data_IF_316819223999
#
_entry.id   IF_316819223999
#
_cell.length_a   1.000
_cell.length_b   1.000
_cell.length_c   1.000
_cell.angle_alpha   90.00
_cell.angle_beta   90.00
_cell.angle_gamma   90.00
#
_symmetry.space_group_name_H-M   'P 1'
#
loop_
_entity.id
_entity.type
_entity.pdbx_description
1 polymer ?
#
# COMPACT_ATOMS: atom_id res chain seq x y z
N UNK A 1 22.09 14.39 -5.78
CA UNK A 1 22.20 13.25 -5.24
C UNK A 1 22.23 12.08 -6.15
N UNK A 2 23.00 10.90 -5.90
CA UNK A 2 22.99 9.68 -6.79
C UNK A 2 21.40 9.29 -7.71
N UNK A 3 21.89 9.33 -8.75
CA UNK A 3 20.91 8.54 -9.80
C UNK A 3 20.68 6.93 -9.35
N UNK A 4 21.92 6.70 -8.56
CA UNK A 4 21.82 5.24 -7.90
C UNK A 4 20.63 5.14 -6.43
N UNK A 5 20.54 6.03 -5.83
CA UNK A 5 19.39 6.11 -5.00
C UNK A 5 18.58 6.66 -5.49
N UNK A 6 18.09 7.55 -6.33
CA UNK A 6 17.23 7.79 -6.87
C UNK A 6 16.25 6.43 -7.43
N UNK A 7 16.43 5.64 -8.10
CA UNK A 7 16.72 4.30 -8.46
C UNK A 7 16.61 3.33 -7.72
N UNK A 8 17.45 3.27 -6.49
CA UNK A 8 16.84 2.37 -5.26
C UNK A 8 15.59 2.77 -4.40
N UNK A 9 15.29 3.94 -3.84
CA UNK A 9 13.68 4.60 -3.82
C UNK A 9 13.09 3.46 -4.93
N UNK A 10 12.66 4.02 -5.87
CA UNK A 10 12.20 3.52 -6.65
C UNK A 10 11.49 2.50 -7.46
N UNK A 11 12.02 1.25 -7.00
CA UNK A 11 12.04 0.37 -7.06
C UNK A 11 11.54 -0.60 -5.62
N UNK A 12 12.11 0.28 -4.60
CA UNK A 12 11.54 -0.18 -2.97
C UNK A 12 10.07 0.03 -3.80
N UNK A 13 9.68 1.64 -3.74
CA UNK A 13 8.02 1.76 -3.80
C UNK A 13 7.07 1.33 -4.48
N UNK A 14 7.79 1.09 -6.50
CA UNK A 14 7.34 -0.19 -7.03
C UNK A 14 6.75 -1.85 -6.09
N UNK A 15 8.17 -2.43 -6.07
CA UNK A 15 7.65 -3.33 -5.03
C UNK A 15 6.49 -3.54 -4.20
N UNK A 16 6.64 -2.28 -3.30
CA UNK A 16 5.35 -1.90 -2.06
C UNK A 16 4.58 -1.60 -2.46
N UNK A 17 4.02 -0.93 -3.65
CA UNK A 17 3.31 -0.69 -4.49
C UNK A 17 2.11 -1.77 -5.19
N UNK A 18 3.20 -2.54 -5.36
CA UNK A 18 2.24 -4.17 -6.20
C UNK A 18 1.62 -5.00 -4.64
N UNK A 19 3.01 -4.91 -3.78
CA UNK A 19 2.26 -5.91 -2.73
C UNK A 19 1.42 -5.53 -1.58
N UNK A 20 1.10 -3.89 -1.86
CA UNK A 20 -0.17 -3.54 -0.97
C UNK A 20 -1.55 -3.65 -2.21
N UNK A 21 -1.44 -3.55 -3.43
CA UNK A 21 -2.15 -3.89 -4.28
C UNK A 21 -2.86 -4.76 -4.10
N UNK A 22 -2.10 -6.20 -4.53
CA UNK A 22 -2.32 -7.62 -4.54
C UNK A 22 -2.93 -7.87 -2.97
N UNK A 23 -2.35 -7.68 -1.47
CA UNK A 23 -2.44 -7.99 -0.36
C UNK A 23 -3.87 -7.28 0.31
N UNK A 24 -3.76 -6.20 -0.28
CA UNK A 24 -5.75 -5.61 0.24
C UNK A 24 -6.42 -5.92 -0.61
N UNK A 25 -6.30 -6.47 -2.28
CA UNK A 25 -7.28 -6.79 -2.95
C UNK A 25 -7.70 -8.66 -2.59
N UNK A 26 -6.69 -9.23 -2.26
CA UNK A 26 -7.11 -10.57 -1.73
C UNK A 26 -8.15 -10.26 -0.10
N UNK A 27 -7.94 -9.13 0.72
CA UNK A 27 -8.27 -9.12 1.69
C UNK A 27 -9.81 -8.55 1.61
N UNK A 28 -10.23 -7.79 0.64
CA UNK A 28 -11.29 -7.33 0.06
C UNK A 28 -12.29 -8.18 -0.47
N UNK A 29 -11.59 -9.11 -1.75
CA UNK A 29 -12.20 -10.35 -1.99
C UNK A 29 -12.78 -11.58 -1.12
N UNK A 30 -11.70 -12.00 0.17
CA UNK A 30 -12.30 -12.68 1.49
C UNK A 30 -13.33 -11.72 1.98
N UNK A 31 -13.63 -10.39 2.30
CA UNK A 31 -14.50 -10.06 3.21
C UNK A 31 -15.57 -9.44 2.88
N UNK A 32 -15.95 -8.71 1.51
CA UNK A 32 -16.92 -8.16 0.88
C UNK A 32 -17.76 -9.04 0.29
N UNK A 33 -18.70 -8.69 -0.25
CA UNK A 33 -19.37 -9.22 -1.76
C UNK A 33 -19.68 -8.02 -2.29
N UNK A 34 -19.18 -8.40 -3.87
CA UNK A 34 -19.28 -7.45 -4.45
C UNK A 34 -20.29 -7.63 -5.47
N UNK A 35 -20.86 -6.21 -5.86
CA UNK A 35 -22.39 -6.29 -6.92
C UNK A 35 -21.46 -5.54 -8.24
N UNK A 36 -20.80 -4.26 -7.68
CA UNK A 36 -19.98 -3.54 -9.18
C UNK A 36 -19.15 -3.74 -9.04
N UNK A 37 -18.00 -4.25 -8.34
CA UNK A 37 -16.62 -4.11 -8.31
C UNK A 37 -16.01 -2.62 -8.34
N UNK A 38 -16.75 -1.87 -8.49
CA UNK A 38 -15.82 -0.64 -8.14
C UNK A 38 -14.92 -0.12 -6.68
N UNK A 39 -15.27 -0.68 -5.80
CA UNK A 39 -14.18 -0.42 -4.78
C UNK A 39 -12.98 -1.39 -5.06
N UNK A 40 -13.23 -1.88 -6.31
CA UNK A 40 -11.80 -2.77 -6.09
C UNK A 40 -10.98 -1.99 -7.67
N UNK A 41 -11.91 -1.53 -8.36
CA UNK A 41 -12.01 -0.81 -9.44
C UNK A 41 -11.11 0.52 -9.46
N UNK A 42 -11.87 1.39 -8.39
CA UNK A 42 -11.75 2.84 -8.26
C UNK A 42 -10.33 3.07 -7.18
N UNK A 43 -9.29 1.95 -7.36
CA UNK A 43 -8.03 1.56 -6.78
C UNK A 43 -6.99 1.92 -7.59
N UNK A 44 -6.00 3.06 -7.75
CA UNK A 44 -5.27 3.48 -8.36
C UNK A 44 -3.56 3.93 -7.34
N UNK A 45 -2.05 2.86 -7.89
CA UNK A 45 -1.32 3.03 -7.27
C UNK A 45 -0.22 3.49 -8.50
N UNK A 46 0.32 4.89 -8.34
CA UNK A 46 1.48 5.08 -9.02
C UNK A 46 2.72 5.44 -8.24
N UNK A 47 4.23 5.24 -8.47
CA UNK A 47 4.86 5.52 -8.84
C UNK A 47 5.26 6.75 -9.52
N UNK A 48 5.67 7.56 -8.88
CA UNK A 48 6.62 8.97 -9.42
C UNK A 48 7.79 9.40 -9.32
N UNK A 49 8.69 10.03 -10.23
CA UNK A 49 10.01 10.34 -9.72
C UNK A 49 9.63 11.98 -10.17
N UNK A 50 10.22 13.26 -9.39
CA UNK A 50 10.45 14.42 -9.69
C UNK A 50 11.99 14.88 -9.42
N UNK A 51 11.82 15.96 -9.82
CA UNK A 51 13.37 16.23 -9.56
C UNK A 51 13.40 16.58 -8.41
N UNK A 52 12.64 17.10 -7.61
CA UNK A 52 12.71 17.81 -6.19
C UNK A 52 12.52 16.56 -5.14
N UNK A 53 12.22 15.33 -5.39
CA UNK A 53 12.11 14.09 -4.65
C UNK A 53 12.93 12.81 -5.59
N UNK A 54 13.33 12.09 -4.45
CA UNK A 54 13.71 10.66 -4.91
C UNK A 54 12.49 10.01 -5.20
N UNK A 55 11.67 9.87 -5.15
CA UNK A 55 10.62 9.02 -5.44
C UNK A 55 9.37 9.39 -4.78
N UNK A 56 7.68 9.21 -5.23
CA UNK A 56 6.79 9.60 -4.71
C UNK A 56 5.83 8.59 -5.01
N UNK A 57 4.98 7.43 -3.81
CA UNK A 57 4.01 6.62 -3.82
C UNK A 57 2.48 7.27 -3.38
N UNK A 58 1.76 7.68 -4.99
CA UNK A 58 0.13 7.90 -4.79
C UNK A 58 -0.22 6.27 -4.59
N UNK A 59 -1.28 6.63 -3.83
CA UNK A 59 -2.28 5.84 -3.16
C UNK A 59 -3.96 6.63 -3.69
N UNK A 60 -4.67 6.36 -4.77
CA UNK A 60 -6.10 6.58 -4.54
C UNK A 60 -6.92 5.78 -4.67
N UNK A 61 -7.97 5.92 -3.48
CA UNK A 61 -9.19 4.85 -3.35
C UNK A 61 -10.35 5.77 -2.69
N UNK A 62 -11.59 4.80 -2.91
CA UNK A 62 -12.86 5.38 -2.15
C UNK A 62 -12.52 5.93 -0.96
N UNK A 63 -13.39 7.09 -0.47
CA UNK A 63 -13.09 7.39 1.10
C UNK A 63 -14.26 6.31 1.77
N UNK A 64 -15.29 5.02 1.28
CA UNK A 64 -15.83 4.53 1.55
C UNK A 64 -15.29 3.42 2.28
N UNK A 65 -14.29 3.30 1.99
CA UNK A 65 -13.35 1.94 2.48
C UNK A 65 -12.67 2.18 3.82
N UNK A 66 -12.12 3.80 4.26
CA UNK A 66 -11.95 4.00 5.53
C UNK A 66 -12.89 3.43 6.50
N UNK A 67 -13.91 4.18 6.17
CA UNK A 67 -15.71 3.63 7.30
C UNK A 67 -16.01 2.14 7.16
N UNK A 68 -15.58 1.73 6.01
CA UNK A 68 -15.71 -0.04 6.24
C UNK A 68 -14.94 -0.67 7.41
N UNK A 69 -13.38 0.00 7.55
CA UNK A 69 -12.78 -0.36 8.78
C UNK A 69 -12.73 0.27 10.02
N UNK A 70 -13.64 0.94 9.92
CA UNK A 70 -13.68 1.67 11.65
C UNK A 70 -14.47 0.70 12.28
N UNK A 71 -13.98 0.32 13.70
CA UNK A 71 -14.91 -0.36 14.56
C UNK A 71 -16.16 0.30 14.89
N UNK A 72 -17.24 -0.70 14.83
CA UNK A 72 -18.72 -0.25 14.56
C UNK A 72 -18.90 -0.90 16.43
N UNK A 73 -19.79 0.20 16.33
CA UNK A 73 -20.12 0.36 17.89
C UNK A 73 -21.39 -1.21 17.91
N UNK A 74 -21.59 -1.79 19.12
CA UNK A 74 -21.95 -2.87 18.37
C UNK A 74 -23.90 -2.37 18.86
N UNK A 75 -24.78 -3.01 17.66
CA UNK A 75 -25.93 -2.70 18.15
C UNK A 75 -27.26 -3.48 19.06
N UNK A 76 -27.56 -2.72 20.06
CA UNK A 76 -28.87 -3.35 21.16
C UNK A 76 -29.86 -3.22 20.27
N UNK A 77 -30.49 -4.97 20.24
CA UNK A 77 -31.61 -5.01 19.37
C UNK A 77 -32.01 -6.13 20.79
N UNK A 78 -33.83 -5.46 20.77
CA UNK A 78 -34.11 -6.41 22.14
C UNK A 78 -33.68 -6.60 23.37
N UNK A 79 -32.69 -5.50 24.09
CA UNK A 79 -32.21 -5.51 25.16
C UNK A 79 -30.46 -6.45 24.88
N UNK A 80 -30.38 -6.73 24.20
CA UNK A 80 -29.46 -8.11 23.50
C UNK A 80 -28.14 -7.56 22.41
N UNK A 81 -26.60 -7.04 22.83
CA UNK A 81 -26.08 -6.82 22.53
C UNK A 81 -25.40 -7.52 21.12
N UNK A 82 -25.57 -7.03 20.02
CA UNK A 82 -25.03 -7.43 18.75
C UNK A 82 -23.69 -7.14 18.31
N UNK A 83 -22.74 -8.00 18.34
CA UNK A 83 -21.76 -7.67 17.52
C UNK A 83 -21.55 -7.31 15.94
N UNK A 84 -21.53 -6.17 15.63
CA UNK A 84 -21.24 -5.57 14.07
C UNK A 84 -20.05 -5.80 13.32
N UNK A 85 -19.82 -6.35 12.65
CA UNK A 85 -18.29 -6.83 11.68
C UNK A 85 -18.18 -6.00 11.14
N UNK A 86 -16.84 -5.29 11.55
CA UNK A 86 -15.93 -4.66 11.02
C UNK A 86 -15.09 -5.25 9.32
N UNK A 87 -14.18 -4.32 8.47
CA UNK A 87 -14.08 -4.85 7.60
C UNK A 87 -12.67 -3.96 7.64
N UNK A 88 -11.99 -4.92 7.91
CA UNK A 88 -10.25 -4.32 8.08
C UNK A 88 -9.83 -4.29 6.69
N UNK A 89 -9.77 -3.86 5.61
CA UNK A 89 -9.22 -3.44 4.50
C UNK A 89 -8.30 -2.27 3.84
N UNK A 90 -8.26 -1.20 4.99
CA UNK A 90 -7.55 -0.24 4.60
C UNK A 90 -6.33 0.27 5.37
N UNK A 91 -6.72 0.79 6.70
CA UNK A 91 -5.60 1.43 7.54
C UNK A 91 -4.48 -0.01 8.14
N UNK A 92 -4.98 -1.35 8.40
CA UNK A 92 -3.83 -2.43 8.14
C UNK A 92 -2.97 -2.37 6.86
N UNK A 93 -3.25 -2.14 5.85
CA UNK A 93 -2.44 -2.14 4.79
C UNK A 93 -1.69 -0.56 4.02
N UNK A 94 -2.02 0.40 4.82
CA UNK A 94 -1.81 1.55 4.02
C UNK A 94 -0.76 1.57 5.44
N UNK A 95 -0.77 1.31 6.89
CA UNK A 95 0.42 1.16 8.02
C UNK A 95 1.29 0.67 7.57
N UNK A 96 1.29 -1.08 7.39
CA UNK A 96 1.59 -2.06 7.08
C UNK A 96 3.00 -1.74 6.02
N UNK A 97 2.58 -1.01 4.82
CA UNK A 97 3.15 -0.77 4.18
C UNK A 97 4.31 0.55 3.93
N UNK A 98 3.45 1.31 4.91
CA UNK A 98 4.09 2.66 5.26
C UNK A 98 5.44 2.11 5.79
N UNK A 99 5.43 0.80 7.04
CA UNK A 99 6.20 0.59 8.12
C UNK A 99 7.21 -0.24 7.23
N UNK A 100 6.77 -0.98 6.16
CA UNK A 100 7.64 -1.40 5.62
C UNK A 100 8.59 -1.14 4.22
N UNK A 101 8.03 -0.10 3.95
CA UNK A 101 8.87 1.14 2.66
C UNK A 101 9.74 2.07 3.66
N UNK A 102 9.42 2.34 4.74
CA UNK A 102 10.53 3.00 5.65
C UNK A 102 11.55 2.18 6.44
N UNK A 103 11.04 0.51 6.69
CA UNK A 103 12.50 0.29 6.82
C UNK A 103 13.09 -0.29 6.15
N UNK A 104 12.55 -0.74 4.89
CA UNK A 104 13.69 -1.14 3.66
C UNK A 104 14.23 -0.05 3.14
N UNK A 105 13.57 1.55 3.26
CA UNK A 105 14.57 2.35 2.95
C UNK A 105 15.45 2.97 4.10
N UNK A 106 15.96 2.77 4.61
CA UNK A 106 16.70 2.39 6.31
C UNK A 106 17.68 1.39 5.77
N UNK A 107 17.58 -0.07 5.79
CA UNK A 107 18.39 -0.78 5.88
C UNK A 107 18.50 -1.80 4.51
N UNK A 108 17.87 -1.30 3.33
CA UNK A 108 18.42 -2.15 2.07
C UNK A 108 19.44 -1.77 1.04
N UNK A 109 19.54 -0.40 1.96
CA UNK A 109 20.87 0.40 0.84
C UNK A 109 21.78 0.20 1.51
N UNK A 110 22.77 -1.30 0.45
CA UNK A 110 23.62 -1.38 0.61
C UNK A 110 24.96 -1.20 -0.56
N UNK A 111 26.04 -1.19 -0.40
CA UNK A 111 26.63 -1.46 -1.42
C UNK A 111 26.71 -2.47 -2.47
N UNK A 112 26.88 -3.74 -2.20
CA UNK A 112 26.12 -4.76 -3.17
C UNK A 112 25.07 -4.49 -3.73
N UNK A 113 23.62 -3.47 -3.13
CA UNK A 113 22.52 -2.83 -3.58
C UNK A 113 23.33 -1.47 -4.93
N UNK A 114 23.50 -0.84 -4.48
CA UNK A 114 23.90 0.04 -5.36
C UNK A 114 24.94 -0.12 -6.47
N UNK A 115 25.71 -1.59 -6.49
CA UNK A 115 26.46 -1.95 -7.49
C UNK A 115 26.13 -2.64 -8.08
N UNK A 116 24.39 -3.13 -7.53
CA UNK A 116 23.58 -3.95 -8.58
C UNK A 116 22.93 -3.15 -9.19
N UNK A 117 22.57 -2.01 -8.80
CA UNK A 117 21.76 -0.90 -9.84
C UNK A 117 22.56 -0.53 -10.51
N UNK A 118 24.10 0.28 -10.13
CA UNK A 118 24.71 0.79 -11.40
C UNK A 118 24.88 -0.48 -12.46
N UNK A 119 25.38 -1.57 -12.09
CA UNK A 119 25.22 -1.83 -13.48
C UNK A 119 23.88 -2.63 -14.38
N UNK A 120 22.67 -2.71 -13.61
CA UNK A 120 21.90 -2.40 -14.11
C UNK A 120 21.09 -1.32 -15.09
N UNK A 121 22.13 0.02 -14.57
CA UNK A 121 22.06 1.24 -15.67
C UNK A 121 22.93 1.43 -16.59
N UNK A 122 24.07 0.60 -16.64
CA UNK A 122 24.62 0.44 -17.73
C UNK A 122 24.87 -0.75 -18.82
N UNK A 123 23.41 -1.25 -18.65
CA UNK A 123 23.02 -2.13 -19.06
C UNK A 123 21.76 -1.59 -20.33
N UNK A 124 21.47 -0.69 -19.84
CA UNK A 124 20.08 -0.20 -20.29
C UNK A 124 20.46 1.47 -21.81
#
# INVERSE_FOLDING_TARGET
MSIIKKEFVRRILQEESQRMEKNQLIQMRRLLNFHTNELVQGRELKVTQQDTMDGALSFRHKAYQRFLDLKKKPLIKRGQRIKRRNFPIHNRYVFGHYFSIANRLMVDFTNKVADGIKRDLEQK
#
